data_IF_076895529052
#
_entry.id   IF_076895529052
#
_cell.length_a   1.000
_cell.length_b   1.000
_cell.length_c   1.000
_cell.angle_alpha   90.00
_cell.angle_beta   90.00
_cell.angle_gamma   90.00
#
_symmetry.space_group_name_H-M   'P 1'
#
loop_
_entity.id
_entity.type
_entity.pdbx_description
1 polymer ?
#
# COMPACT_ATOMS: atom_id res chain seq x y z
N UNK A 1 -33.83 25.83 -3.85
CA UNK A 1 -34.75 24.96 -4.25
C UNK A 1 -34.43 23.67 -3.08
N UNK A 2 -35.33 23.36 -1.89
CA UNK A 2 -35.09 22.70 -1.24
C UNK A 2 -36.28 21.58 -0.91
N UNK A 3 -35.63 20.29 -1.60
CA UNK A 3 -36.44 18.76 -1.41
C UNK A 3 -36.79 18.57 0.15
N UNK A 4 -38.40 18.56 0.18
CA UNK A 4 -39.84 18.57 1.00
C UNK A 4 -39.38 16.54 1.04
N UNK A 5 -38.58 15.64 1.82
CA UNK A 5 -39.12 14.84 2.35
C UNK A 5 -40.22 14.30 3.03
N UNK A 6 -41.22 14.18 3.08
CA UNK A 6 -42.35 13.79 3.96
C UNK A 6 -42.21 12.69 4.70
N UNK A 7 -40.90 12.35 5.91
CA UNK A 7 -41.50 11.44 6.63
C UNK A 7 -42.57 11.43 7.75
N UNK A 8 -43.88 10.68 7.39
CA UNK A 8 -44.82 10.56 8.19
C UNK A 8 -44.24 9.40 9.65
N UNK A 9 -44.06 10.02 10.85
CA UNK A 9 -43.48 9.22 12.07
C UNK A 9 -44.79 9.22 12.45
N UNK A 10 -45.89 8.62 12.93
CA UNK A 10 -46.73 8.03 13.73
C UNK A 10 -45.77 7.86 14.87
N UNK A 11 -45.57 8.81 16.02
CA UNK A 11 -45.25 8.44 17.36
C UNK A 11 -46.02 7.83 18.66
N UNK A 12 -46.33 6.35 18.98
CA UNK A 12 -46.59 6.46 20.11
C UNK A 12 -45.57 6.00 21.23
N UNK A 13 -46.00 7.10 22.13
CA UNK A 13 -45.73 6.79 23.69
C UNK A 13 -44.10 5.75 24.01
N UNK A 14 -43.15 5.83 22.96
CA UNK A 14 -41.88 5.21 24.06
C UNK A 14 -40.80 5.58 22.57
N UNK A 15 -39.93 6.82 23.27
CA UNK A 15 -38.87 7.16 22.63
C UNK A 15 -37.70 6.53 21.49
N UNK A 16 -37.89 5.40 21.56
CA UNK A 16 -36.56 4.33 20.88
C UNK A 16 -36.54 4.27 19.70
N UNK A 17 -35.73 4.81 19.05
CA UNK A 17 -35.63 4.69 17.13
C UNK A 17 -34.54 3.63 17.38
N UNK A 18 -35.89 2.49 17.23
CA UNK A 18 -34.50 1.22 16.44
C UNK A 18 -33.74 2.08 15.40
N UNK A 19 -32.65 1.12 15.11
CA UNK A 19 -31.49 1.04 13.96
C UNK A 19 -32.08 0.12 13.09
N UNK A 20 -33.21 0.35 11.98
CA UNK A 20 -33.47 -0.22 11.01
C UNK A 20 -32.22 -1.08 10.73
N UNK A 21 -32.53 -2.63 10.29
CA UNK A 21 -31.38 -3.25 9.91
C UNK A 21 -30.79 -3.01 9.15
N UNK A 22 -29.45 -2.89 8.69
CA UNK A 22 -28.63 -2.55 8.04
C UNK A 22 -28.83 -3.25 6.81
N UNK A 23 -29.31 -2.62 5.68
CA UNK A 23 -29.77 -3.29 4.83
C UNK A 23 -28.22 -4.01 4.16
N UNK A 24 -28.49 -5.34 3.47
CA UNK A 24 -27.47 -6.24 3.06
C UNK A 24 -26.62 -5.47 1.87
N UNK A 25 -25.49 -4.69 2.16
CA UNK A 25 -24.73 -4.28 0.85
C UNK A 25 -24.48 -5.15 -0.03
N UNK A 26 -24.87 -5.04 -1.18
CA UNK A 26 -24.62 -6.12 -2.33
C UNK A 26 -23.21 -5.74 -2.79
N UNK A 27 -22.02 -6.32 -3.69
CA UNK A 27 -21.45 -5.87 -3.60
C UNK A 27 -21.59 -5.08 -4.91
N UNK A 28 -20.31 -3.93 -5.37
CA UNK A 28 -20.87 -3.20 -6.50
C UNK A 28 -20.41 -4.01 -7.83
N UNK A 29 -19.50 -5.11 -7.88
CA UNK A 29 -19.40 -5.87 -8.96
C UNK A 29 -19.53 -7.31 -8.61
N UNK A 30 -19.80 -8.48 -9.53
CA UNK A 30 -20.34 -9.90 -9.95
C UNK A 30 -19.07 -10.16 -9.03
N UNK A 31 -18.92 -11.42 -8.19
CA UNK A 31 -18.52 -11.83 -7.94
C UNK A 31 -17.20 -12.45 -8.65
N UNK A 32 -17.59 -12.58 -9.69
CA UNK A 32 -16.43 -12.95 -11.17
C UNK A 32 -15.30 -11.76 -11.02
N UNK A 33 -15.59 -10.24 -10.99
CA UNK A 33 -14.99 -9.14 -11.28
C UNK A 33 -13.73 -8.71 -10.11
N UNK A 34 -14.39 -9.71 -8.92
CA UNK A 34 -14.47 -9.53 -7.12
C UNK A 34 -12.63 -10.11 -7.35
N UNK A 35 -13.10 -11.41 -8.33
CA UNK A 35 -12.08 -12.57 -7.99
C UNK A 35 -10.87 -12.30 -9.01
N UNK A 36 -11.36 -11.51 -9.86
CA UNK A 36 -10.13 -11.01 -11.15
C UNK A 36 -9.48 -9.76 -10.74
N UNK A 37 -10.03 -9.23 -9.89
CA UNK A 37 -9.28 -8.21 -9.39
C UNK A 37 -8.31 -8.40 -7.78
N UNK A 38 -8.92 -9.22 -7.86
CA UNK A 38 -8.42 -10.12 -6.51
C UNK A 38 -6.64 -10.55 -6.55
N UNK A 39 -7.21 -11.90 -7.85
CA UNK A 39 -5.65 -12.15 -8.78
C UNK A 39 -4.60 -11.15 -9.52
N UNK A 40 -5.32 -10.24 -9.61
CA UNK A 40 -4.22 -8.66 -10.47
C UNK A 40 -3.49 -8.05 -9.26
N UNK A 41 -4.51 -7.92 -7.95
CA UNK A 41 -3.48 -7.71 -6.91
C UNK A 41 -2.70 -8.08 -6.64
N UNK A 42 -2.70 -9.57 -6.08
CA UNK A 42 -1.74 -10.76 -6.02
C UNK A 42 -0.51 -10.39 -6.71
N UNK A 43 -0.43 -10.49 -8.38
CA UNK A 43 0.21 -10.52 -9.06
C UNK A 43 0.91 -8.66 -9.59
N UNK A 44 0.16 -8.00 -9.40
CA UNK A 44 0.61 -6.57 -9.49
C UNK A 44 0.60 -5.33 -8.34
N UNK A 45 0.98 -5.96 -6.86
CA UNK A 45 0.39 -5.04 -6.16
C UNK A 45 1.22 -3.80 -5.97
N UNK A 46 1.90 -3.09 -6.83
CA UNK A 46 1.93 -1.80 -6.99
C UNK A 46 1.12 -1.08 -8.17
N UNK A 47 0.21 -1.52 -8.37
CA UNK A 47 -0.58 -0.67 -10.06
C UNK A 47 -0.70 0.37 -9.38
N UNK A 48 -0.82 1.48 -10.67
CA UNK A 48 -1.65 2.50 -10.53
C UNK A 48 -3.18 2.53 -11.03
N UNK A 49 -3.80 2.96 -10.11
CA UNK A 49 -5.36 3.10 -10.54
C UNK A 49 -6.05 2.87 -12.17
N UNK A 50 -5.35 3.95 -13.17
CA UNK A 50 -5.28 3.80 -14.38
C UNK A 50 -4.95 2.48 -15.01
N UNK A 51 -3.55 1.43 -14.68
CA UNK A 51 -3.75 0.17 -15.11
C UNK A 51 -5.08 -0.86 -15.16
N UNK A 52 -5.39 -0.52 -13.45
CA UNK A 52 -6.31 -1.56 -13.25
C UNK A 52 -7.58 -1.26 -13.51
N UNK A 53 -8.16 0.20 -14.63
CA UNK A 53 -8.73 0.53 -14.91
C UNK A 53 -8.52 -0.35 -16.58
N UNK A 54 -7.65 -0.01 -17.22
CA UNK A 54 -7.79 -0.45 -18.47
C UNK A 54 -7.65 -2.16 -18.59
N UNK A 55 -7.31 -2.78 -17.47
CA UNK A 55 -7.37 -4.35 -17.51
C UNK A 55 -8.58 -4.32 -17.68
N UNK A 56 -9.41 -3.63 -16.30
CA UNK A 56 -10.89 -4.10 -16.20
C UNK A 56 -11.47 -3.89 -17.92
N UNK A 57 -11.56 -2.21 -18.42
CA UNK A 57 -11.93 -2.30 -19.61
C UNK A 57 -11.58 -3.25 -20.78
N UNK A 58 -10.14 -3.98 -20.79
CA UNK A 58 -9.86 -4.88 -21.78
C UNK A 58 -10.35 -6.18 -21.69
N UNK A 59 -10.56 -6.75 -20.09
CA UNK A 59 -11.55 -7.58 -19.78
C UNK A 59 -12.83 -8.21 -20.01
N UNK A 60 -13.63 -7.05 -19.27
CA UNK A 60 -14.97 -6.62 -19.28
C UNK A 60 -15.64 -5.73 -20.36
N UNK A 61 -14.64 -5.01 -21.65
CA UNK A 61 -15.69 -4.30 -22.62
C UNK A 61 -16.71 -3.24 -22.20
N UNK A 62 -16.71 -3.21 -21.44
CA UNK A 62 -17.71 -1.68 -20.74
C UNK A 62 -19.15 -2.50 -20.05
N UNK A 63 -18.90 -3.98 -19.91
CA UNK A 63 -20.13 -4.63 -18.80
C UNK A 63 -20.19 -4.03 -17.32
N UNK A 64 -19.04 -3.42 -16.64
CA UNK A 64 -19.09 -3.21 -15.77
C UNK A 64 -18.76 -1.08 -15.62
N UNK A 65 -19.24 -0.92 -14.75
CA UNK A 65 -18.54 0.97 -14.29
C UNK A 65 -17.20 0.84 -13.77
N UNK A 66 -16.71 1.35 -14.32
CA UNK A 66 -15.12 1.35 -14.14
C UNK A 66 -14.88 2.77 -13.66
N UNK A 67 -15.53 3.94 -13.12
CA UNK A 67 -14.87 4.96 -12.81
C UNK A 67 -14.45 4.91 -11.78
N UNK A 68 -13.54 6.19 -11.32
CA UNK A 68 -12.38 6.12 -10.21
C UNK A 68 -13.18 5.77 -8.99
N UNK A 69 -14.62 6.65 -8.54
CA UNK A 69 -15.63 6.14 -8.14
C UNK A 69 -15.93 4.97 -7.26
N UNK A 70 -15.94 4.39 -8.25
CA UNK A 70 -16.50 2.58 -8.44
C UNK A 70 -15.42 2.08 -8.20
N UNK A 71 -13.83 2.28 -8.67
CA UNK A 71 -13.34 1.31 -8.18
C UNK A 71 -12.90 1.82 -7.03
N UNK A 72 -12.87 3.05 -6.42
CA UNK A 72 -12.00 3.14 -5.33
C UNK A 72 -12.84 2.65 -4.20
N UNK A 73 -14.35 2.81 -4.20
CA UNK A 73 -15.11 2.05 -3.73
C UNK A 73 -15.05 0.30 -3.27
N UNK A 74 -15.14 -0.07 -4.68
CA UNK A 74 -15.04 -1.52 -4.97
C UNK A 74 -14.15 -2.21 -4.03
N UNK A 75 -12.45 -1.55 -4.58
CA UNK A 75 -11.19 -1.55 -3.58
C UNK A 75 -11.27 -1.65 -1.81
N UNK A 76 -11.88 -0.38 -1.57
CA UNK A 76 -12.31 -0.23 -0.24
C UNK A 76 -13.04 -0.92 0.27
N UNK A 77 -14.21 -1.16 0.02
CA UNK A 77 -15.69 -1.65 0.64
C UNK A 77 -15.57 -2.95 0.20
N UNK A 78 -15.63 -3.56 -0.92
CA UNK A 78 -16.23 -4.66 -1.41
C UNK A 78 -15.14 -5.76 -1.37
N UNK A 79 -13.55 -5.24 -1.23
CA UNK A 79 -12.61 -6.27 -1.86
C UNK A 79 -11.65 -5.93 -0.31
N UNK A 80 -11.74 -5.16 0.72
CA UNK A 80 -11.19 -4.71 1.77
C UNK A 80 -9.42 -4.58 1.43
N UNK A 81 -9.19 -4.00 0.55
CA UNK A 81 -8.10 -3.41 0.29
C UNK A 81 -7.51 -1.84 0.53
N UNK A 82 -6.51 -1.23 0.39
CA UNK A 82 -5.83 0.00 1.03
C UNK A 82 -4.62 -0.15 0.04
N UNK A 83 -4.17 1.39 -0.27
CA UNK A 83 -2.96 1.65 -0.56
C UNK A 83 -2.14 2.13 0.91
N UNK A 84 -0.86 1.54 0.51
CA UNK A 84 -0.08 1.73 1.64
C UNK A 84 1.36 2.37 1.12
N UNK A 85 1.83 2.67 1.89
CA UNK A 85 3.42 3.73 1.48
C UNK A 85 4.53 2.12 1.67
N UNK A 86 5.17 1.75 0.63
CA UNK A 86 6.02 0.49 0.75
C UNK A 86 7.29 1.27 1.07
N UNK A 87 8.02 0.57 2.34
CA UNK A 87 9.30 0.53 3.22
C UNK A 87 10.24 -0.05 2.56
N UNK A 88 11.36 0.16 2.19
CA UNK A 88 12.16 -0.66 1.67
C UNK A 88 13.00 -1.02 2.96
N UNK A 89 13.23 -2.49 3.32
CA UNK A 89 13.65 -3.06 4.93
C UNK A 89 14.55 -3.85 4.13
N UNK A 90 16.21 -3.86 4.75
CA UNK A 90 17.04 -4.85 4.41
C UNK A 90 16.87 -5.84 5.48
N UNK A 91 16.43 -7.20 4.69
CA UNK A 91 16.07 -8.57 5.35
C UNK A 91 17.00 -8.96 6.29
N UNK A 92 18.46 -8.70 6.16
CA UNK A 92 19.69 -8.51 7.00
C UNK A 92 19.40 -7.69 8.17
N UNK A 93 18.86 -6.65 8.24
CA UNK A 93 19.10 -5.97 9.81
C UNK A 93 18.83 -6.46 11.13
N UNK A 94 19.10 -7.30 11.67
CA UNK A 94 19.12 -7.58 12.49
C UNK A 94 19.31 -6.79 14.29
N UNK A 95 18.33 -6.62 15.24
CA UNK A 95 18.39 -6.03 16.48
C UNK A 95 19.59 -6.13 17.21
N UNK A 96 19.68 -7.61 17.22
CA UNK A 96 20.94 -7.91 18.03
C UNK A 96 22.24 -7.87 17.22
N UNK A 97 22.72 -7.94 15.85
CA UNK A 97 24.04 -7.60 15.14
C UNK A 97 24.17 -6.49 15.49
N UNK A 98 23.33 -5.38 15.76
CA UNK A 98 23.42 -3.80 15.75
C UNK A 98 23.90 -3.21 17.32
N UNK A 99 23.40 -4.12 18.23
CA UNK A 99 24.12 -3.86 19.32
C UNK A 99 25.62 -4.36 20.07
N UNK A 100 25.72 -5.65 19.08
CA UNK A 100 26.88 -6.39 19.25
C UNK A 100 28.00 -5.51 18.41
N UNK A 101 27.42 -5.19 17.24
CA UNK A 101 28.45 -4.03 16.45
C UNK A 101 28.90 -2.81 17.50
N UNK A 102 27.87 -2.21 18.06
CA UNK A 102 28.19 -0.87 18.91
C UNK A 102 29.15 -1.65 20.33
N UNK A 103 28.63 -2.43 20.71
CA UNK A 103 29.98 -3.17 21.94
C UNK A 103 31.06 -3.22 21.35
N UNK A 104 31.18 -3.85 20.35
CA UNK A 104 32.86 -4.16 19.69
C UNK A 104 33.40 -2.80 19.50
N UNK A 105 32.64 -1.80 18.89
CA UNK A 105 33.16 -0.23 18.43
C UNK A 105 33.69 0.67 19.58
N UNK A 106 32.97 0.35 20.98
CA UNK A 106 33.25 1.43 21.98
C UNK A 106 34.31 0.89 22.78
N UNK A 107 35.16 0.39 22.84
CA UNK A 107 37.02 0.30 23.07
C UNK A 107 37.55 1.01 22.19
N UNK A 108 37.56 1.39 20.75
CA UNK A 108 38.40 1.94 20.17
C UNK A 108 37.98 3.44 19.45
N UNK A 109 36.47 3.82 20.05
CA UNK A 109 36.31 5.31 20.20
C UNK A 109 35.93 6.28 21.12
N UNK A 110 36.27 7.21 21.37
CA UNK A 110 35.61 7.67 22.87
C UNK A 110 35.02 9.18 22.43
N UNK A 111 35.07 9.39 20.75
CA UNK A 111 34.61 10.50 20.24
C UNK A 111 34.26 10.05 19.24
N UNK A 112 33.16 11.29 18.31
CA UNK A 112 32.69 11.38 16.76
C UNK A 112 33.87 11.98 15.93
N UNK A 113 34.81 12.57 16.38
CA UNK A 113 36.62 13.04 15.70
C UNK A 113 37.45 11.83 15.44
N UNK A 114 37.12 10.84 15.84
CA UNK A 114 38.28 9.79 15.59
C UNK A 114 37.45 9.02 14.46
N UNK A 115 36.26 9.08 13.82
CA UNK A 115 35.68 8.22 12.67
C UNK A 115 35.78 8.79 11.71
N UNK A 116 36.06 8.54 10.28
CA UNK A 116 35.82 8.70 9.65
C UNK A 116 34.22 7.78 8.77
N UNK A 117 33.21 8.44 8.37
CA UNK A 117 32.74 7.59 7.35
C UNK A 117 32.50 7.35 6.61
N UNK A 118 32.45 5.67 5.62
CA UNK A 118 32.68 5.82 4.09
C UNK A 118 31.06 5.17 4.25
N UNK A 119 30.47 5.72 3.03
CA UNK A 119 29.47 5.25 2.62
C UNK A 119 29.76 5.26 0.94
N UNK A 120 29.16 3.83 0.30
CA UNK A 120 29.20 3.90 -1.56
C UNK A 120 27.73 3.84 -1.84
N UNK A 121 27.60 4.65 -2.25
CA UNK A 121 26.17 5.07 -3.11
C UNK A 121 26.36 4.26 -4.55
N UNK A 122 25.79 3.32 -4.99
CA UNK A 122 25.42 2.79 -6.71
C UNK A 122 23.75 3.36 -6.80
N UNK A 123 23.95 3.79 -8.44
CA UNK A 123 22.70 4.44 -9.09
C UNK A 123 22.77 2.95 -9.94
N UNK A 124 21.95 2.06 -10.06
CA UNK A 124 21.44 1.66 -10.96
C UNK A 124 20.33 1.91 -11.92
N UNK A 125 19.47 1.43 -12.63
CA UNK A 125 18.48 1.90 -13.59
C UNK A 125 17.37 1.14 -13.05
N UNK A 126 17.31 1.03 -11.90
CA UNK A 126 15.89 0.67 -10.97
C UNK A 126 15.75 1.49 -10.47
N UNK A 127 15.97 2.75 -9.89
CA UNK A 127 15.57 4.01 -9.33
C UNK A 127 13.87 4.20 -8.95
N UNK A 128 13.34 3.32 -10.47
CA UNK A 128 11.65 3.63 -10.20
C UNK A 128 10.85 2.92 -9.74
N UNK A 129 11.59 2.16 -8.17
CA UNK A 129 10.64 1.69 -7.06
C UNK A 129 9.51 2.58 -7.13
N UNK A 130 8.27 1.78 -6.96
CA UNK A 130 6.85 2.83 -7.00
C UNK A 130 6.40 2.72 -5.29
N UNK A 131 6.41 4.00 -4.75
CA UNK A 131 6.75 4.34 -3.27
C UNK A 131 4.89 3.71 -2.53
N UNK A 132 4.06 3.38 -3.44
CA UNK A 132 2.96 2.65 -2.77
C UNK A 132 2.12 1.23 -3.32
N UNK A 133 1.86 0.57 -2.50
CA UNK A 133 1.33 -0.72 -2.84
C UNK A 133 0.01 -0.91 -2.35
N UNK A 134 -1.02 -1.99 -3.26
CA UNK A 134 -1.95 -2.30 -2.15
C UNK A 134 -1.81 -3.75 -1.28
N UNK A 135 -2.88 -3.85 -0.18
CA UNK A 135 -2.95 -4.82 0.41
C UNK A 135 -4.03 -4.75 1.02
N UNK A 136 -4.69 -5.90 1.68
CA UNK A 136 -5.95 -6.00 2.62
C UNK A 136 -5.40 -5.11 3.60
N UNK A 137 -6.37 -4.75 3.82
CA UNK A 137 -6.66 -4.03 5.47
C UNK A 137 -6.21 -4.87 6.69
N UNK A 138 -5.14 -3.68 7.49
CA UNK A 138 -4.50 -4.27 8.78
C UNK A 138 -3.30 -5.32 8.36
N UNK A 139 -2.61 -5.47 7.41
CA UNK A 139 -1.42 -6.28 6.78
C UNK A 139 -0.85 -5.68 5.73
N UNK A 140 0.94 -5.54 6.36
CA UNK A 140 1.33 -4.85 5.60
C UNK A 140 1.78 -5.35 3.67
N UNK A 141 2.03 -3.84 3.35
CA UNK A 141 2.28 -4.25 1.55
C UNK A 141 3.20 -4.46 1.56
N UNK A 142 3.56 -5.64 0.64
CA UNK A 142 5.12 -6.54 0.35
C UNK A 142 5.19 -6.54 -1.06
N UNK A 143 6.59 -6.26 -1.30
CA UNK A 143 6.91 -6.73 -2.85
C UNK A 143 8.42 -7.21 -2.87
N UNK A 144 8.27 -7.93 -4.01
CA UNK A 144 9.72 -8.53 -3.55
C UNK A 144 10.28 -8.17 -5.28
N UNK A 145 11.18 -7.29 -4.99
CA UNK A 145 11.55 -7.04 -6.11
C UNK A 145 13.36 -8.13 -6.63
N UNK A 146 13.79 -8.01 -8.03
CA UNK A 146 14.41 -8.67 -8.40
C UNK A 146 16.11 -8.20 -7.88
N UNK A 147 16.67 -8.58 -7.53
CA UNK A 147 18.30 -8.55 -6.57
C UNK A 147 19.11 -8.78 -8.03
N UNK A 148 18.59 -9.05 -9.57
CA UNK A 148 19.44 -9.18 -10.01
C UNK A 148 20.44 -7.95 -10.81
N UNK A 149 21.92 -8.09 -11.13
CA UNK A 149 23.19 -6.49 -10.78
C UNK A 149 22.91 -6.44 -12.07
N UNK A 150 22.28 -5.29 -12.84
CA UNK A 150 22.59 -4.28 -14.16
C UNK A 150 23.84 -3.92 -14.10
N UNK A 151 24.49 -3.26 -15.06
CA UNK A 151 25.81 -2.12 -14.94
C UNK A 151 25.01 -1.09 -13.94
N UNK A 152 26.35 -0.74 -13.03
CA UNK A 152 26.15 0.03 -11.91
C UNK A 152 27.20 1.48 -12.16
N UNK A 153 27.02 2.20 -11.62
CA UNK A 153 27.75 3.50 -11.50
C UNK A 153 28.00 3.78 -10.13
N UNK A 154 28.99 3.57 -8.79
CA UNK A 154 28.88 3.95 -7.99
C UNK A 154 30.18 5.02 -7.95
N UNK A 155 29.86 5.72 -7.07
CA UNK A 155 30.35 6.82 -5.60
C UNK A 155 30.46 6.34 -4.87
N UNK A 156 32.12 6.18 -4.38
CA UNK A 156 32.70 5.75 -2.66
C UNK A 156 32.80 7.81 -1.87
N UNK A 157 31.92 7.90 -0.98
CA UNK A 157 32.25 9.15 -0.44
C UNK A 157 32.91 9.08 1.02
N UNK A 158 33.43 9.72 1.60
CA UNK A 158 34.08 9.54 2.49
C UNK A 158 33.70 11.29 3.51
N UNK A 159 33.77 10.85 4.60
CA UNK A 159 33.07 12.35 5.74
C UNK A 159 34.12 12.18 7.12
N UNK A 160 34.23 13.05 7.39
CA UNK A 160 34.05 12.98 8.93
C UNK A 160 33.38 14.01 9.45
N UNK A 161 33.24 14.18 10.86
CA UNK A 161 31.91 15.20 11.83
C UNK A 161 32.55 16.70 12.01
#
# INVERSE_FOLDING_TARGET
>A
MRWRGIVLIRSRTTGNVLKGEPRARTSRWSPEVCTFVQLYVQTHPCFYFEELRLELQAHYKNTINVSDSTICRALRFDLNLTRKVLTKRARESVPRERREYAARLSPYYSGPDQLVFIDETSKDGRSVLRRYGWSTRNTPAQVSIPFSRGKRVSILAAMDV
#
